data_IF_770047428855
#
_entry.id   IF_770047428855
#
_cell.length_a   1.000
_cell.length_b   1.000
_cell.length_c   1.000
_cell.angle_alpha   90.00
_cell.angle_beta   90.00
_cell.angle_gamma   90.00
#
_symmetry.space_group_name_H-M   'P 1'
#
loop_
_entity.id
_entity.type
_entity.pdbx_description
1 polymer ?
#
# COMPACT_ATOMS: atom_id res chain seq x y z
N UNK A 1 31.13 -5.49 24.69
CA UNK A 1 30.62 -6.77 25.17
C UNK A 1 29.21 -7.04 25.61
N UNK A 2 28.77 -7.94 25.59
CA UNK A 2 27.43 -8.57 26.13
C UNK A 2 27.54 -9.27 27.37
N UNK A 3 27.07 -9.40 28.20
CA UNK A 3 27.07 -10.29 29.46
C UNK A 3 25.68 -10.93 29.35
N UNK A 4 24.67 -11.03 28.56
CA UNK A 4 23.59 -12.26 28.23
C UNK A 4 23.47 -13.03 26.66
N UNK A 5 23.17 -13.67 26.55
CA UNK A 5 22.75 -14.85 25.55
C UNK A 5 21.21 -15.17 25.07
N UNK A 6 20.78 -14.56 24.06
CA UNK A 6 19.58 -14.46 23.50
C UNK A 6 19.42 -15.72 22.61
N UNK A 7 18.62 -17.07 22.72
CA UNK A 7 18.37 -17.77 21.75
C UNK A 7 16.80 -17.74 21.23
N UNK A 8 16.57 -17.23 19.75
CA UNK A 8 15.90 -16.96 18.72
C UNK A 8 15.19 -18.15 17.96
N UNK A 9 13.83 -18.61 17.82
CA UNK A 9 13.42 -19.36 16.78
C UNK A 9 13.45 -20.59 17.06
N UNK A 10 13.44 -21.33 18.37
CA UNK A 10 13.84 -23.05 18.36
C UNK A 10 12.51 -23.56 18.31
N UNK A 11 11.27 -22.79 18.15
CA UNK A 11 10.08 -23.12 17.72
C UNK A 11 9.62 -23.36 16.34
N UNK A 12 10.17 -22.33 15.36
CA UNK A 12 9.82 -22.09 14.40
C UNK A 12 10.57 -23.49 13.06
N UNK A 13 9.12 -23.64 12.47
CA UNK A 13 9.83 -24.50 11.93
C UNK A 13 10.73 -24.46 10.37
N UNK A 14 10.78 -23.26 10.09
CA UNK A 14 11.34 -22.95 8.84
C UNK A 14 12.57 -21.58 9.02
N UNK A 15 12.82 -21.86 10.44
CA UNK A 15 14.26 -20.87 11.08
C UNK A 15 15.15 -21.54 11.65
N UNK A 16 16.34 -21.05 11.05
CA UNK A 16 17.49 -21.86 12.33
C UNK A 16 17.58 -21.10 13.20
N UNK A 17 17.86 -21.75 14.88
CA UNK A 17 17.65 -20.89 15.56
C UNK A 17 18.73 -20.13 15.90
N UNK A 18 18.90 -19.05 16.41
CA UNK A 18 20.28 -17.96 16.43
C UNK A 18 20.09 -17.45 17.84
N UNK A 19 20.97 -17.08 18.05
CA UNK A 19 22.29 -16.74 19.42
C UNK A 19 22.68 -15.38 19.07
N UNK A 20 22.24 -14.73 19.97
CA UNK A 20 22.39 -13.06 20.48
C UNK A 20 23.03 -12.89 21.44
N UNK A 21 24.33 -12.25 21.11
CA UNK A 21 25.23 -11.58 21.87
C UNK A 21 24.81 -10.44 22.65
N UNK A 22 24.10 -9.81 24.18
CA UNK A 22 23.80 -8.86 23.89
C UNK A 22 23.80 -8.13 25.35
N UNK A 23 23.90 -6.48 25.80
CA UNK A 23 23.78 -5.94 26.90
C UNK A 23 22.19 -6.36 28.13
N UNK A 24 22.07 -6.74 28.93
CA UNK A 24 21.10 -7.25 29.47
C UNK A 24 20.40 -5.75 30.11
N UNK A 25 21.03 -4.55 30.69
CA UNK A 25 20.94 -3.04 30.68
C UNK A 25 20.14 -2.47 29.31
N UNK A 26 21.11 -3.14 28.56
CA UNK A 26 20.70 -1.78 27.33
C UNK A 26 18.88 -2.54 26.72
N UNK A 27 18.94 -3.85 27.18
CA UNK A 27 16.91 -4.17 27.07
C UNK A 27 16.60 -3.97 27.99
N UNK A 28 16.78 -3.65 29.72
CA UNK A 28 16.03 -3.45 30.60
C UNK A 28 15.90 -1.56 30.14
N UNK A 29 16.77 -0.84 29.75
CA UNK A 29 16.02 0.52 29.40
C UNK A 29 15.17 1.09 27.78
N UNK A 30 15.38 -0.31 27.02
CA UNK A 30 14.12 -0.13 26.26
C UNK A 30 13.27 -0.94 26.15
N UNK A 31 12.75 -1.76 27.84
CA UNK A 31 11.49 -2.36 27.27
C UNK A 31 11.28 -2.60 28.63
N UNK A 32 10.15 -2.22 29.30
CA UNK A 32 10.14 -2.71 31.00
C UNK A 32 10.14 -4.34 31.05
N UNK A 33 9.21 -4.84 29.78
CA UNK A 33 9.02 -6.49 29.63
C UNK A 33 10.33 -7.25 29.84
N UNK A 34 11.57 -6.52 29.25
CA UNK A 34 12.55 -7.37 29.04
C UNK A 34 13.31 -6.80 30.63
N UNK A 35 13.20 -5.46 30.98
CA UNK A 35 13.48 -5.42 32.65
C UNK A 35 12.95 -6.50 33.68
N UNK A 36 11.89 -6.53 33.71
CA UNK A 36 10.61 -7.83 34.58
C UNK A 36 11.79 -9.53 34.19
N UNK A 37 11.62 -9.41 32.81
CA UNK A 37 12.36 -10.57 32.76
C UNK A 37 14.01 -11.14 32.97
N UNK A 38 14.68 -9.98 33.21
CA UNK A 38 15.78 -10.34 33.39
C UNK A 38 16.41 -9.61 35.41
N UNK A 39 15.03 -9.32 35.67
CA UNK A 39 14.85 -9.08 37.28
C UNK A 39 15.53 -10.27 37.85
N UNK A 40 16.34 -9.89 39.12
CA UNK A 40 16.59 -11.42 39.75
C UNK A 40 15.63 -12.18 40.72
N UNK A 41 15.65 -13.06 40.50
CA UNK A 41 14.21 -14.10 41.40
C UNK A 41 13.00 -14.39 40.14
N UNK A 42 12.75 -13.76 38.94
CA UNK A 42 11.51 -13.99 38.08
C UNK A 42 11.79 -15.25 37.95
N UNK A 43 11.09 -16.00 37.49
CA UNK A 43 11.48 -17.51 36.91
C UNK A 43 11.10 -17.52 35.63
N UNK A 44 11.52 -17.07 34.49
CA UNK A 44 11.40 -17.03 32.90
C UNK A 44 10.08 -17.45 32.46
N UNK A 45 9.05 -17.11 32.30
CA UNK A 45 8.13 -17.53 32.38
C UNK A 45 6.82 -15.83 31.77
N UNK A 46 7.26 -15.15 31.71
CA UNK A 46 6.59 -14.05 31.70
C UNK A 46 5.82 -14.24 29.98
N UNK A 47 6.44 -14.17 28.90
CA UNK A 47 6.36 -14.49 28.27
C UNK A 47 6.49 -16.12 27.18
N UNK A 48 6.82 -16.72 28.06
CA UNK A 48 7.23 -18.34 27.16
C UNK A 48 8.53 -18.08 27.03
N UNK A 49 9.51 -17.59 27.48
CA UNK A 49 10.78 -17.32 27.59
C UNK A 49 11.61 -17.89 28.73
N UNK A 50 12.75 -18.72 28.88
CA UNK A 50 13.08 -19.50 30.13
C UNK A 50 14.66 -19.21 30.26
N UNK A 51 14.85 -18.93 31.37
CA UNK A 51 16.65 -18.72 31.62
C UNK A 51 16.74 -19.84 32.05
N UNK A 52 18.18 -19.83 31.78
CA UNK A 52 19.19 -21.38 32.28
C UNK A 52 20.34 -20.76 32.05
N UNK A 53 21.49 -20.39 33.10
CA UNK A 53 22.80 -20.32 32.94
C UNK A 53 22.82 -18.66 32.28
N UNK A 54 22.56 -17.84 32.62
CA UNK A 54 22.69 -16.48 31.55
C UNK A 54 22.12 -16.67 30.66
N UNK A 55 21.33 -17.54 29.81
CA UNK A 55 20.83 -18.05 28.55
C UNK A 55 19.24 -17.56 28.84
N UNK A 56 18.81 -17.10 27.71
CA UNK A 56 17.45 -16.65 27.84
C UNK A 56 16.94 -17.35 26.40
N UNK A 57 15.82 -18.15 26.53
CA UNK A 57 15.17 -18.54 25.26
C UNK A 57 13.84 -18.45 24.91
N UNK A 58 13.98 -17.96 23.48
CA UNK A 58 13.01 -16.81 22.70
C UNK A 58 12.71 -17.87 21.31
N UNK A 59 11.86 -19.08 22.34
CA UNK A 59 11.22 -19.58 21.02
C UNK A 59 10.31 -19.71 19.59
N UNK A 60 9.38 -18.94 19.90
CA UNK A 60 8.42 -18.34 19.12
C UNK A 60 8.69 -17.27 18.79
N UNK A 61 10.28 -16.53 18.74
CA UNK A 61 10.58 -15.06 18.24
C UNK A 61 11.20 -15.42 16.78
N UNK A 62 11.29 -14.90 15.99
CA UNK A 62 11.81 -14.62 14.67
C UNK A 62 13.41 -13.95 14.92
N UNK A 63 14.19 -14.61 14.67
CA UNK A 63 15.47 -13.59 14.59
C UNK A 63 15.91 -13.00 14.32
N UNK A 64 15.35 -12.75 12.77
CA UNK A 64 15.87 -11.42 11.90
C UNK A 64 15.23 -10.48 12.35
N UNK A 65 13.69 -10.44 12.85
CA UNK A 65 12.39 -9.01 13.27
C UNK A 65 13.61 -8.81 14.92
N UNK A 66 14.01 -10.06 15.77
CA UNK A 66 14.94 -9.58 16.62
C UNK A 66 15.81 -8.96 16.63
N UNK A 67 17.06 -9.69 15.70
CA UNK A 67 17.77 -8.80 15.17
C UNK A 67 17.82 -7.14 15.33
N UNK A 68 16.79 -6.69 14.33
CA UNK A 68 16.42 -5.23 14.32
C UNK A 68 16.32 -4.65 15.32
N UNK A 69 15.31 -5.34 16.21
CA UNK A 69 14.59 -4.46 17.81
C UNK A 69 16.32 -4.89 18.86
N UNK A 70 17.14 -5.58 18.66
CA UNK A 70 18.28 -5.44 19.42
C UNK A 70 19.03 -4.41 19.22
N UNK A 71 19.04 -4.11 18.13
CA UNK A 71 20.31 -3.05 17.03
C UNK A 71 19.35 -1.71 17.59
N UNK A 72 18.24 -1.16 17.30
CA UNK A 72 17.60 -0.37 17.95
C UNK A 72 17.75 -0.15 19.26
N UNK A 73 17.53 -1.24 20.30
CA UNK A 73 17.93 -1.41 21.94
C UNK A 73 19.20 -0.37 22.06
N UNK A 74 20.13 -1.01 21.46
CA UNK A 74 21.92 -0.40 21.40
C UNK A 74 22.18 0.61 20.57
N UNK A 75 21.30 1.50 19.96
CA UNK A 75 21.05 2.91 19.47
C UNK A 75 21.37 2.78 18.10
N UNK A 76 21.43 1.50 17.56
CA UNK A 76 22.28 1.03 16.17
C UNK A 76 21.33 1.77 15.01
N UNK A 77 21.18 3.41 14.75
CA UNK A 77 20.38 3.93 14.11
C UNK A 77 20.71 3.94 12.46
N UNK A 78 21.91 3.60 12.10
CA UNK A 78 22.48 3.70 11.15
C UNK A 78 22.98 2.14 10.40
N UNK A 79 21.94 1.46 11.19
CA UNK A 79 22.63 -0.04 10.20
C UNK A 79 22.01 -0.34 9.22
N UNK A 80 22.84 -0.66 8.29
CA UNK A 80 22.88 -0.57 6.66
C UNK A 80 21.49 -1.53 6.09
N UNK A 81 21.15 -3.11 7.15
CA UNK A 81 19.78 -3.77 6.97
C UNK A 81 18.78 -3.00 7.01
N UNK A 82 18.67 -1.91 8.16
CA UNK A 82 17.30 -1.47 7.97
C UNK A 82 16.94 -0.73 6.91
N UNK A 83 18.08 -0.21 6.19
CA UNK A 83 18.00 0.47 4.87
C UNK A 83 17.88 -0.53 3.25
N UNK A 84 18.29 -1.81 3.88
CA UNK A 84 17.65 -3.17 2.91
C UNK A 84 16.62 -3.46 2.84
N UNK A 85 16.16 -3.22 4.11
CA UNK A 85 14.63 -3.79 4.05
C UNK A 85 13.89 -3.62 3.72
N UNK A 86 13.99 -1.74 3.46
CA UNK A 86 13.35 -1.31 3.06
C UNK A 86 13.48 -1.06 0.81
N UNK A 87 15.00 -1.34 0.57
CA UNK A 87 15.16 -1.36 -0.74
C UNK A 87 14.97 -2.74 -1.39
N UNK A 88 14.29 -3.62 -0.68
CA UNK A 88 14.02 -5.02 -0.62
C UNK A 88 12.57 -5.06 -0.68
N UNK A 89 12.17 -4.00 -0.11
CA UNK A 89 10.51 -3.62 0.28
C UNK A 89 9.44 -4.79 0.81
N UNK A 90 10.47 -5.38 1.80
CA UNK A 90 10.12 -6.35 2.91
C UNK A 90 9.34 -6.03 3.89
N UNK A 91 8.04 -5.55 3.73
CA UNK A 91 7.07 -5.29 4.58
C UNK A 91 6.88 -6.27 5.91
N UNK A 92 6.86 -7.50 5.33
CA UNK A 92 6.67 -8.77 6.07
C UNK A 92 7.83 -8.59 7.68
N UNK A 93 9.16 -8.40 7.20
CA UNK A 93 9.79 -8.22 8.38
C UNK A 93 9.57 -6.79 8.65
N UNK A 94 9.04 -6.07 8.40
CA UNK A 94 8.89 -4.82 9.20
C UNK A 94 7.72 -4.87 9.64
N UNK A 95 6.45 -5.46 9.92
CA UNK A 95 5.38 -5.98 10.63
C UNK A 95 5.77 -6.82 11.57
N UNK A 96 6.78 -7.96 11.43
CA UNK A 96 7.48 -8.65 12.74
C UNK A 96 8.39 -7.76 13.46
N UNK A 97 9.16 -6.71 13.35
CA UNK A 97 9.83 -6.14 14.23
C UNK A 97 8.80 -5.24 14.79
N UNK A 98 7.96 -4.65 14.11
CA UNK A 98 7.03 -4.06 15.38
C UNK A 98 6.45 -4.53 16.07
N UNK A 99 5.32 -5.90 15.70
CA UNK A 99 4.69 -6.81 16.24
C UNK A 99 6.10 -7.15 17.52
N UNK A 100 6.90 -7.94 17.77
CA UNK A 100 7.92 -7.92 18.34
C UNK A 100 8.35 -7.02 19.30
N UNK A 101 8.56 -5.48 18.79
CA UNK A 101 8.39 -4.17 19.84
C UNK A 101 7.26 -4.29 20.49
N UNK A 102 5.88 -4.30 20.23
CA UNK A 102 4.80 -4.45 20.82
C UNK A 102 4.41 -5.64 21.78
N UNK A 103 5.06 -6.39 21.50
CA UNK A 103 5.49 -7.81 22.70
C UNK A 103 6.10 -7.41 23.78
N UNK A 104 7.26 -6.88 23.60
CA UNK A 104 8.39 -6.68 24.23
C UNK A 104 8.01 -4.92 25.02
N UNK A 105 6.93 -4.37 24.91
CA UNK A 105 6.60 -3.13 25.17
C UNK A 105 7.74 -2.22 24.55
N UNK A 106 8.38 -2.03 23.71
CA UNK A 106 9.57 -1.61 23.33
C UNK A 106 9.29 -0.76 22.00
N UNK A 107 8.44 -0.12 21.56
CA UNK A 107 8.17 0.55 20.51
C UNK A 107 9.00 2.08 20.27
N UNK A 108 9.27 2.90 21.17
CA UNK A 108 10.18 3.71 21.54
C UNK A 108 11.47 3.50 20.77
N UNK A 109 11.60 2.47 21.25
CA UNK A 109 13.12 1.82 20.77
C UNK A 109 13.23 2.07 19.37
N UNK A 110 12.05 2.21 18.76
CA UNK A 110 11.92 2.25 17.20
C UNK A 110 11.55 3.75 16.72
N UNK A 111 11.90 4.77 17.63
CA UNK A 111 10.96 6.09 16.83
C UNK A 111 12.28 6.83 16.06
N UNK A 112 13.51 6.32 16.44
CA UNK A 112 14.38 6.46 15.45
C UNK A 112 14.38 6.76 13.75
N UNK A 113 13.44 5.33 13.60
CA UNK A 113 13.45 4.51 12.29
C UNK A 113 12.29 5.33 11.69
N UNK A 114 10.77 5.40 12.77
CA UNK A 114 9.06 5.92 12.38
C UNK A 114 9.21 6.54 11.51
N UNK A 115 9.71 7.84 11.40
CA UNK A 115 9.96 8.96 10.79
C UNK A 115 10.31 8.35 9.03
N UNK A 116 11.31 8.18 9.12
CA UNK A 116 11.69 7.87 7.96
C UNK A 116 10.74 6.57 7.00
N UNK A 117 10.20 5.28 7.90
CA UNK A 117 9.79 4.25 7.56
C UNK A 117 8.27 5.29 7.19
N UNK A 118 7.40 5.62 7.60
CA UNK A 118 6.05 6.61 7.18
C UNK A 118 6.45 7.10 5.50
N UNK A 119 7.94 8.23 6.01
CA UNK A 119 7.95 8.77 5.11
C UNK A 119 7.84 7.89 3.79
N UNK A 120 8.60 6.37 3.83
CA UNK A 120 8.70 5.60 2.66
C UNK A 120 7.65 4.99 2.52
N UNK A 121 6.43 4.53 3.14
CA UNK A 121 5.21 4.55 3.50
C UNK A 121 4.45 5.68 2.02
N UNK A 122 4.53 6.64 2.74
CA UNK A 122 3.95 7.68 1.68
C UNK A 122 4.34 7.86 0.21
N UNK A 123 5.63 7.72 0.15
CA UNK A 123 6.80 8.18 -1.44
C UNK A 123 6.70 6.74 -1.76
N UNK A 124 6.04 5.37 -1.70
CA UNK A 124 5.90 4.23 -2.24
C UNK A 124 4.59 4.34 -3.53
N UNK A 125 4.34 5.38 -3.69
CA UNK A 125 2.89 5.62 -4.63
C UNK A 125 3.84 5.58 -6.12
N UNK A 126 4.17 4.37 -6.78
CA UNK A 126 4.70 4.16 -7.90
C UNK A 126 5.65 2.85 -8.00
N UNK A 127 6.31 2.09 -7.35
CA UNK A 127 6.90 1.08 -7.49
C UNK A 127 6.05 -0.33 -7.12
N UNK A 128 5.01 -0.56 -6.26
CA UNK A 128 4.57 -1.39 -5.41
C UNK A 128 3.39 -1.72 -6.51
N UNK A 129 3.14 -0.56 -6.78
CA UNK A 129 1.16 -0.29 -7.12
C UNK A 129 1.48 -1.24 -8.49
N UNK A 130 2.51 -0.86 -9.33
CA UNK A 130 2.43 -1.72 -10.83
C UNK A 130 2.67 -3.03 -10.93
N UNK A 131 2.90 -3.68 -9.59
CA UNK A 131 3.16 -5.47 -9.97
C UNK A 131 2.26 -6.12 -9.48
N UNK A 132 1.31 -5.69 -9.46
CA UNK A 132 -0.58 -6.76 -9.15
C UNK A 132 0.07 -7.39 -7.83
N UNK A 133 0.65 -7.05 -6.81
CA UNK A 133 0.53 -7.85 -6.04
C UNK A 133 -0.26 -7.11 -4.60
N UNK A 134 -1.54 -7.61 -4.66
CA UNK A 134 -2.67 -7.19 -3.19
C UNK A 134 -2.26 -7.42 -1.66
N UNK A 135 -1.24 -8.69 -2.22
CA UNK A 135 -0.32 -8.35 -0.70
C UNK A 135 0.49 -7.80 0.03
N UNK A 136 1.10 -6.90 -1.26
CA UNK A 136 2.38 -6.14 -1.24
C UNK A 136 1.57 -5.00 -0.10
N UNK A 137 0.47 -4.48 -1.04
CA UNK A 137 -0.49 -3.21 -1.07
C UNK A 137 -1.27 -3.93 0.99
N UNK A 138 -1.81 -4.46 1.33
CA UNK A 138 -2.27 -5.69 2.39
C UNK A 138 -0.74 -5.39 3.36
N UNK A 139 0.46 -5.64 3.60
CA UNK A 139 1.18 -5.51 4.14
C UNK A 139 1.94 -4.08 4.24
N UNK A 140 1.77 -3.03 3.35
CA UNK A 140 1.56 -1.94 3.71
C UNK A 140 0.91 -1.52 4.80
N UNK A 141 -0.52 -2.08 4.53
CA UNK A 141 -1.87 -1.28 5.10
C UNK A 141 -1.08 -1.65 6.80
N UNK A 142 -1.27 -2.89 6.70
CA UNK A 142 -0.51 -3.34 8.15
C UNK A 142 0.80 -2.68 8.53
N UNK A 143 1.94 -2.14 8.10
CA UNK A 143 2.88 -1.43 8.71
C UNK A 143 2.17 -0.17 8.71
N UNK A 144 1.33 0.42 7.98
CA UNK A 144 0.75 1.95 8.46
C UNK A 144 0.30 1.83 9.51
N UNK A 145 -0.45 0.78 9.56
CA UNK A 145 -1.88 0.78 11.06
C UNK A 145 -0.60 0.56 12.21
N UNK A 146 0.28 -0.29 12.09
CA UNK A 146 1.16 -0.70 13.18
C UNK A 146 1.60 0.57 13.70
N UNK A 147 2.35 1.62 12.61
CA UNK A 147 2.97 2.75 13.18
C UNK A 147 2.17 3.70 13.36
N UNK A 148 1.12 3.77 13.09
CA UNK A 148 -0.23 4.77 13.59
C UNK A 148 0.05 5.87 12.27
N UNK A 149 0.63 5.28 10.91
CA UNK A 149 0.71 6.43 9.81
C UNK A 149 -0.57 6.31 9.14
N UNK A 150 -1.64 7.63 9.55
CA UNK A 150 -3.10 7.47 8.52
C UNK A 150 -2.58 8.01 7.32
N UNK A 151 -1.85 8.88 6.89
CA UNK A 151 -1.44 9.17 5.38
C UNK A 151 -1.09 7.76 4.79
N UNK A 152 0.12 7.10 5.46
CA UNK A 152 0.59 5.88 4.71
C UNK A 152 -0.58 4.98 4.45
N UNK A 153 -1.59 4.69 5.35
CA UNK A 153 -2.58 3.53 5.61
C UNK A 153 -3.49 3.90 4.62
N UNK A 154 -3.74 5.35 3.97
CA UNK A 154 -4.96 5.92 2.67
C UNK A 154 -4.04 5.79 1.44
N UNK A 155 -2.67 5.56 1.36
CA UNK A 155 -1.86 5.75 0.45
C UNK A 155 -1.78 4.12 0.25
N UNK A 156 -1.65 3.25 1.05
CA UNK A 156 -1.62 1.89 0.87
C UNK A 156 -3.03 1.26 0.41
N UNK A 157 -4.38 1.97 1.48
CA UNK A 157 -5.85 1.35 0.69
C UNK A 157 -5.93 1.62 -0.61
N UNK A 158 -5.40 3.17 -1.41
CA UNK A 158 -5.40 3.76 -2.77
C UNK A 158 -5.04 2.66 -3.88
N UNK A 159 -3.74 2.41 -3.24
CA UNK A 159 -3.25 1.00 -3.92
C UNK A 159 -3.93 -0.29 -4.33
N UNK A 160 -4.55 -0.72 -2.84
CA UNK A 160 -5.66 -2.07 -3.25
C UNK A 160 -6.98 -1.23 -4.08
N UNK A 161 -7.63 -0.31 -3.56
CA UNK A 161 -8.35 0.08 -4.99
C UNK A 161 -8.05 0.46 -6.37
N UNK A 162 -7.20 0.91 -6.92
CA UNK A 162 -6.27 0.68 -7.90
C UNK A 162 -6.12 -0.45 -8.62
N UNK A 163 -5.11 -1.22 -7.68
CA UNK A 163 -4.58 -2.22 -8.80
C UNK A 163 -5.00 -4.05 -8.26
N UNK A 164 -6.16 -3.98 -7.23
CA UNK A 164 -6.92 -5.18 -6.99
C UNK A 164 -7.66 -5.48 -8.38
N UNK A 165 -7.96 -6.77 -8.68
CA UNK A 165 -9.15 -7.57 -9.60
C UNK A 165 -10.27 -8.03 -8.28
N UNK A 166 -11.49 -8.35 -8.75
CA UNK A 166 -12.56 -8.79 -8.15
C UNK A 166 -12.06 -9.91 -7.22
N UNK A 167 -11.66 -11.34 -7.77
CA UNK A 167 -11.14 -12.37 -7.28
C UNK A 167 -10.16 -11.93 -5.74
N UNK A 168 -9.17 -10.66 -6.15
CA UNK A 168 -8.45 -10.02 -4.86
C UNK A 168 -9.16 -9.84 -3.98
N UNK A 169 -9.75 -8.78 -4.31
CA UNK A 169 -11.07 -8.13 -3.28
C UNK A 169 -11.87 -8.90 -2.23
N UNK A 170 -12.36 -10.29 -2.98
CA UNK A 170 -12.99 -11.41 -2.80
C UNK A 170 -12.47 -12.23 -1.58
N UNK A 171 -11.01 -11.97 -1.41
CA UNK A 171 -9.76 -13.15 -1.09
C UNK A 171 -9.30 -12.01 0.25
N UNK A 172 -9.48 -10.22 -0.43
CA UNK A 172 -9.57 -9.35 1.06
C UNK A 172 -10.17 -9.47 1.97
N UNK A 173 -11.81 -9.33 1.73
CA UNK A 173 -12.73 -9.78 2.29
C UNK A 173 -13.15 -10.58 3.33
N UNK A 174 -12.74 -11.94 2.48
CA UNK A 174 -12.76 -13.48 3.57
C UNK A 174 -11.37 -13.56 4.07
N UNK A 175 -10.45 -12.70 4.12
CA UNK A 175 -9.39 -12.53 4.57
C UNK A 175 -9.67 -11.46 5.74
N UNK A 176 -10.34 -10.46 6.03
CA UNK A 176 -10.49 -9.32 6.89
C UNK A 176 -11.47 -10.05 7.88
N UNK A 177 -12.44 -10.46 7.04
CA UNK A 177 -13.61 -11.94 8.09
C UNK A 177 -12.60 -12.30 9.16
N UNK A 178 -11.52 -13.00 8.74
CA UNK A 178 -10.51 -14.23 9.24
C UNK A 178 -9.99 -13.31 10.16
N UNK A 179 -9.66 -12.38 10.11
CA UNK A 179 -9.04 -11.40 10.15
C UNK A 179 -8.19 -11.59 11.61
N UNK A 180 -8.51 -12.77 12.51
CA UNK A 180 -8.50 -13.26 13.49
C UNK A 180 -7.13 -14.07 13.57
N UNK A 181 -7.67 -14.89 12.39
CA UNK A 181 -6.58 -15.63 12.49
C UNK A 181 -4.92 -15.56 11.78
N UNK A 182 -4.85 -14.48 10.88
CA UNK A 182 -3.92 -14.24 10.07
C UNK A 182 -3.53 -12.61 10.83
N UNK A 183 -3.68 -12.25 11.95
CA UNK A 183 -3.11 -11.17 12.88
C UNK A 183 -3.37 -9.82 12.04
N UNK A 184 -4.69 -9.66 11.23
CA UNK A 184 -4.95 -8.42 11.02
C UNK A 184 -5.56 -7.46 11.83
N UNK A 185 -6.16 -6.38 11.57
CA UNK A 185 -6.55 -5.67 12.68
C UNK A 185 -8.11 -5.55 12.16
N UNK A 186 -9.39 -6.05 12.93
CA UNK A 186 -10.72 -6.13 13.06
C UNK A 186 -10.99 -5.27 12.20
N UNK A 187 -10.52 -3.71 12.32
CA UNK A 187 -11.17 -2.48 11.53
C UNK A 187 -10.76 -2.81 10.09
N UNK A 188 -9.53 -3.75 9.51
CA UNK A 188 -9.86 -4.05 8.23
C UNK A 188 -10.64 -4.23 7.41
N UNK A 189 -11.64 -4.54 7.78
CA UNK A 189 -12.10 -5.48 7.05
C UNK A 189 -13.44 -4.09 6.25
N UNK A 190 -14.13 -3.18 7.15
CA UNK A 190 -14.54 -2.21 7.06
C UNK A 190 -13.82 -0.96 5.83
N UNK A 191 -12.50 -1.35 6.42
CA UNK A 191 -11.38 -0.08 5.25
C UNK A 191 -11.59 -0.78 3.96
N UNK A 192 -11.56 -2.30 3.59
CA UNK A 192 -11.48 -3.01 2.74
C UNK A 192 -12.98 -2.61 1.81
N UNK A 193 -14.06 -2.84 2.56
CA UNK A 193 -15.22 -2.95 1.89
C UNK A 193 -15.42 -1.01 1.54
N UNK A 194 -15.30 0.12 1.85
CA UNK A 194 -14.99 1.04 1.54
C UNK A 194 -13.78 1.15 0.20
N UNK A 195 -12.96 0.51 0.37
CA UNK A 195 -11.82 0.52 -0.67
C UNK A 195 -12.69 -0.02 -1.95
N UNK A 196 -13.49 -1.19 -1.69
CA UNK A 196 -13.93 -1.99 -2.95
C UNK A 196 -15.27 -0.99 -3.38
N UNK A 197 -15.92 -0.38 -2.70
CA UNK A 197 -17.02 1.13 -3.42
C UNK A 197 -16.50 1.74 -3.26
N UNK A 198 -15.18 2.84 -3.82
CA UNK A 198 -14.31 3.73 -3.88
C UNK A 198 -14.04 3.24 -5.19
N UNK A 199 -13.44 1.84 -5.45
CA UNK A 199 -13.02 1.06 -6.83
C UNK A 199 -14.50 1.35 -7.45
N UNK A 200 -15.18 0.54 -7.53
CA UNK A 200 -16.42 0.62 -8.07
C UNK A 200 -17.09 1.93 -8.67
N UNK A 201 -16.69 3.17 -7.60
CA UNK A 201 -17.30 4.16 -8.48
C UNK A 201 -16.00 5.16 -8.85
N UNK A 202 -14.81 4.61 -8.89
CA UNK A 202 -14.07 5.15 -10.07
C UNK A 202 -14.32 4.65 -11.29
N UNK A 203 -14.11 3.26 -11.07
CA UNK A 203 -14.45 2.35 -12.34
C UNK A 203 -15.78 3.37 -13.14
N UNK A 204 -16.53 3.34 -12.87
CA UNK A 204 -18.02 4.02 -13.20
C UNK A 204 -17.48 5.58 -13.85
N UNK A 205 -16.90 6.34 -12.99
CA UNK A 205 -16.52 7.71 -13.30
C UNK A 205 -15.55 7.35 -14.34
N UNK A 206 -14.59 6.73 -14.70
CA UNK A 206 -13.78 6.67 -15.65
C UNK A 206 -14.55 6.17 -16.74
N UNK A 207 -15.14 4.71 -16.84
CA UNK A 207 -16.35 4.76 -18.41
C UNK A 207 -17.23 5.82 -18.57
N UNK A 208 -17.77 6.61 -17.42
CA UNK A 208 -18.72 7.88 -17.92
C UNK A 208 -17.94 9.09 -18.84
N UNK A 209 -16.66 9.07 -18.00
CA UNK A 209 -16.15 10.34 -18.60
C UNK A 209 -15.65 9.79 -20.46
N UNK A 210 -15.10 8.14 -20.60
CA UNK A 210 -14.87 7.40 -21.73
C UNK A 210 -16.05 7.80 -22.54
N UNK A 211 -17.23 7.27 -21.98
CA UNK A 211 -18.50 7.13 -22.98
C UNK A 211 -18.53 8.90 -23.52
N UNK A 212 -18.63 9.63 -22.22
CA UNK A 212 -19.01 10.85 -22.56
C UNK A 212 -18.22 11.55 -23.84
N UNK A 213 -16.97 11.89 -23.42
CA UNK A 213 -15.66 11.76 -24.17
C UNK A 213 -15.85 11.44 -25.76
N UNK A 214 -16.66 9.77 -25.93
CA UNK A 214 -16.91 9.60 -26.93
C UNK A 214 -17.81 10.12 -27.84
N UNK A 215 -19.15 10.07 -27.19
CA UNK A 215 -20.42 10.96 -27.74
C UNK A 215 -20.16 12.26 -27.79
N UNK A 216 -19.57 12.98 -27.31
CA UNK A 216 -18.68 14.42 -27.57
C UNK A 216 -18.16 14.01 -28.97
N UNK A 217 -16.86 13.29 -29.37
CA UNK A 217 -16.38 13.35 -30.68
C UNK A 217 -18.07 13.19 -32.12
N UNK A 218 -18.64 12.26 -31.65
CA UNK A 218 -20.12 11.86 -32.22
C UNK A 218 -20.75 13.15 -32.57
N UNK A 219 -20.68 13.93 -31.50
CA UNK A 219 -21.64 15.19 -31.66
C UNK A 219 -21.37 16.89 -32.06
N UNK A 220 -19.59 16.77 -32.12
CA UNK A 220 -19.27 18.00 -32.17
C UNK A 220 -18.86 18.20 -33.62
N UNK A 221 -20.42 19.12 -34.40
CA UNK A 221 -20.41 19.43 -35.63
C UNK A 221 -19.76 21.12 -35.67
N UNK A 222 -18.88 21.75 -34.79
CA UNK A 222 -18.17 22.94 -34.62
C UNK A 222 -16.60 22.07 -35.30
N UNK A 223 -16.44 21.46 -35.21
CA UNK A 223 -15.29 20.53 -35.25
C UNK A 223 -14.29 21.39 -34.21
N UNK A 224 -14.59 21.46 -32.83
CA UNK A 224 -13.56 21.84 -31.84
C UNK A 224 -12.56 20.63 -31.70
N UNK A 225 -13.04 19.35 -31.87
CA UNK A 225 -11.70 18.40 -31.79
C UNK A 225 -10.65 18.95 -32.22
N UNK A 226 -10.50 19.73 -33.26
CA UNK A 226 -9.30 19.70 -33.84
C UNK A 226 -8.38 21.17 -33.20
N UNK A 227 -7.45 20.56 -32.89
CA UNK A 227 -6.48 21.33 -31.35
C UNK A 227 -6.19 22.53 -32.87
N UNK A 228 -5.78 22.41 -34.00
CA UNK A 228 -5.37 23.53 -35.05
C UNK A 228 -6.87 24.45 -35.80
N UNK A 229 -7.24 24.95 -34.54
CA UNK A 229 -7.82 25.97 -34.60
C UNK A 229 -7.91 27.37 -36.00
N UNK A 230 -6.63 27.46 -36.13
CA UNK A 230 -6.25 28.63 -37.12
C UNK A 230 -6.28 27.78 -38.56
N UNK A 231 -6.58 26.43 -38.72
CA UNK A 231 -6.50 25.83 -39.68
C UNK A 231 -8.59 26.45 -40.16
N UNK A 232 -8.54 26.18 -41.67
CA UNK A 232 -9.62 26.32 -42.24
C UNK A 232 -10.96 25.49 -41.69
N UNK A 233 -11.84 25.89 -41.86
CA UNK A 233 -13.24 24.93 -41.14
C UNK A 233 -13.11 23.66 -41.87
N UNK A 234 -13.23 23.50 -43.01
CA UNK A 234 -13.39 22.02 -43.69
C UNK A 234 -12.51 21.32 -43.18
N UNK A 235 -11.02 21.74 -43.21
CA UNK A 235 -10.12 20.75 -42.75
C UNK A 235 -10.10 20.58 -40.96
N UNK A 236 -10.42 21.03 -40.67
CA UNK A 236 -11.09 20.95 -39.48
C UNK A 236 -12.47 19.92 -39.47
N UNK A 237 -13.08 19.83 -39.82
CA UNK A 237 -14.74 18.83 -40.37
C UNK A 237 -13.69 17.45 -40.81
N UNK A 238 -12.94 17.79 -41.55
CA UNK A 238 -12.23 16.45 -42.11
C UNK A 238 -11.53 15.50 -41.35
N UNK A 239 -10.63 16.13 -40.07
CA UNK A 239 -9.75 16.00 -39.27
C UNK A 239 -10.73 15.34 -38.29
N UNK A 240 -11.46 15.74 -37.98
CA UNK A 240 -13.21 15.38 -36.70
C UNK A 240 -13.74 14.34 -37.25
N UNK A 241 -14.04 13.76 -38.32
CA UNK A 241 -14.75 12.81 -39.03
C UNK A 241 -13.83 11.53 -39.31
N UNK A 242 -12.83 11.87 -39.69
CA UNK A 242 -11.79 11.23 -39.74
C UNK A 242 -11.78 10.04 -38.25
N UNK A 243 -11.21 11.04 -37.68
CA UNK A 243 -11.12 10.79 -35.61
C UNK A 243 -12.21 10.32 -35.33
N UNK A 244 -13.30 10.25 -35.60
CA UNK A 244 -14.74 9.58 -34.86
C UNK A 244 -14.73 8.24 -36.23
N UNK A 245 -14.58 8.29 -36.72
CA UNK A 245 -14.74 7.06 -38.16
C UNK A 245 -13.93 5.87 -37.31
N UNK A 246 -12.66 6.32 -37.25
CA UNK A 246 -11.00 5.54 -36.67
C UNK A 246 -11.97 4.71 -35.50
N UNK A 247 -11.97 5.59 -34.45
CA UNK A 247 -12.66 5.45 -32.43
C UNK A 247 -13.75 4.35 -33.06
N UNK A 248 -14.87 4.84 -33.32
CA UNK A 248 -16.04 3.93 -33.82
C UNK A 248 -15.73 2.82 -34.40
N UNK A 249 -14.88 2.03 -35.14
CA UNK A 249 -14.43 0.90 -35.80
C UNK A 249 -13.46 0.51 -34.45
N UNK A 250 -12.90 0.87 -33.86
CA UNK A 250 -12.11 0.95 -32.78
C UNK A 250 -12.76 0.36 -31.41
N UNK A 251 -13.93 1.04 -31.16
CA UNK A 251 -14.82 0.62 -30.33
C UNK A 251 -15.51 -0.74 -30.86
N UNK A 252 -16.11 -0.45 -32.01
CA UNK A 252 -16.47 -2.05 -32.28
C UNK A 252 -15.71 -3.01 -32.28
N UNK A 253 -14.62 -3.18 -31.95
CA UNK A 253 -13.74 -4.33 -31.78
C UNK A 253 -13.63 -4.65 -30.63
N UNK A 254 -13.62 -3.76 -29.25
CA UNK A 254 -13.27 -3.68 -28.50
C UNK A 254 -14.28 -4.00 -27.32
N UNK A 255 -15.52 -3.42 -27.60
CA UNK A 255 -16.40 -4.29 -26.73
C UNK A 255 -16.14 -3.63 -25.13
N UNK A 256 -16.57 -2.30 -25.28
CA UNK A 256 -16.11 -1.64 -24.00
C UNK A 256 -17.10 -1.50 -23.19
N UNK A 257 -16.74 -2.11 -21.47
CA UNK A 257 -17.75 -1.77 -20.54
C UNK A 257 -18.47 -0.89 -20.95
N UNK A 258 -20.23 -0.82 -19.93
CA UNK A 258 -21.00 0.47 -19.95
C UNK A 258 -21.22 0.58 -18.27
N UNK A 259 -20.79 -0.60 -17.42
CA UNK A 259 -20.66 -0.41 -16.00
C UNK A 259 -19.60 -1.10 -15.56
N UNK A 260 -19.45 -0.89 -14.03
CA UNK A 260 -18.58 -1.22 -13.73
C UNK A 260 -18.66 -2.62 -12.88
N UNK A 261 -20.26 -3.05 -13.12
CA UNK A 261 -20.48 -4.46 -12.67
C UNK A 261 -20.25 -5.33 -14.33
N UNK A 262 -19.70 -5.23 -15.20
CA UNK A 262 -19.17 -5.79 -16.13
C UNK A 262 -17.62 -6.08 -16.36
N UNK A 263 -17.01 -5.42 -15.32
CA UNK A 263 -15.55 -5.65 -14.96
C UNK A 263 -15.13 -6.28 -13.73
N UNK A 264 -15.14 -7.61 -14.31
CA UNK A 264 -14.80 -8.83 -13.01
C UNK A 264 -13.30 -9.00 -13.44
N UNK A 265 -12.38 -8.53 -14.13
CA UNK A 265 -10.95 -9.38 -14.13
C UNK A 265 -10.04 -8.11 -14.62
N UNK A 266 -10.32 -6.88 -14.04
CA UNK A 266 -9.04 -5.87 -14.67
C UNK A 266 -9.22 -4.83 -13.26
N UNK A 267 -7.69 -4.40 -13.15
CA UNK A 267 -7.34 -3.50 -11.74
C UNK A 267 -8.09 -1.86 -12.93
N UNK A 268 -8.12 -1.02 -11.82
CA UNK A 268 -8.65 0.13 -12.63
C UNK A 268 -7.54 0.64 -13.70
N UNK A 269 -6.27 0.64 -13.43
CA UNK A 269 -4.70 0.56 -13.88
C UNK A 269 -5.08 -0.27 -15.61
N UNK A 270 -5.46 -1.41 -15.51
CA UNK A 270 -5.69 -2.26 -16.97
C UNK A 270 -6.84 -1.43 -17.60
N UNK A 271 -8.03 -1.55 -16.90
CA UNK A 271 -9.22 -1.16 -17.40
C UNK A 271 -8.38 0.30 -18.50
N UNK A 272 -7.81 1.57 -17.42
CA UNK A 272 -8.08 2.62 -18.10
C UNK A 272 -6.82 2.53 -19.18
N UNK A 273 -5.97 1.69 -19.48
CA UNK A 273 -5.26 1.64 -20.38
C UNK A 273 -5.99 0.68 -21.33
N UNK A 274 -6.56 0.03 -21.28
CA UNK A 274 -7.56 -0.75 -22.35
C UNK A 274 -8.13 0.07 -23.10
N UNK A 275 -8.83 0.90 -22.45
CA UNK A 275 -9.69 2.56 -22.96
C UNK A 275 -9.01 3.42 -23.69
N UNK A 276 -8.02 3.63 -23.34
CA UNK A 276 -6.74 4.45 -23.76
C UNK A 276 -6.20 3.82 -24.83
N UNK A 277 -5.80 2.51 -24.97
CA UNK A 277 -5.39 1.44 -26.25
C UNK A 277 -6.75 1.45 -27.21
N UNK A 278 -7.93 1.69 -27.04
CA UNK A 278 -8.75 1.49 -27.69
C UNK A 278 -8.95 2.92 -28.85
N UNK A 279 -8.79 3.99 -27.59
CA UNK A 279 -8.65 5.43 -28.42
C UNK A 279 -7.21 5.02 -29.28
N UNK A 280 -6.19 4.99 -28.77
CA UNK A 280 -4.93 5.00 -29.48
C UNK A 280 -5.25 4.47 -30.69
N UNK A 281 -5.37 3.30 -30.97
CA UNK A 281 -5.53 1.89 -32.04
C UNK A 281 -6.58 2.80 -32.79
N UNK A 282 -7.61 3.34 -32.78
CA UNK A 282 -8.78 4.03 -33.20
C UNK A 282 -8.54 5.16 -34.04
N UNK A 283 -6.92 5.84 -33.31
CA UNK A 283 -6.97 7.31 -34.00
C UNK A 283 -6.09 7.98 -34.86
N UNK A 284 -5.83 6.90 -35.79
CA UNK A 284 -4.59 7.29 -36.78
C UNK A 284 -5.47 8.80 -37.29
N UNK A 285 -4.56 9.81 -36.53
CA UNK A 285 -4.40 11.31 -37.28
C UNK A 285 -3.70 11.69 -38.67
N UNK A 286 -4.36 12.76 -38.84
CA UNK A 286 -4.32 13.00 -40.83
C UNK A 286 -2.33 13.58 -40.03
N UNK A 287 -1.67 13.16 -41.03
CA UNK A 287 -0.69 13.42 -41.17
C UNK A 287 -0.25 14.81 -40.63
N UNK A 288 0.53 15.65 -39.53
CA UNK A 288 0.53 16.78 -38.82
C UNK A 288 -0.88 16.91 -37.94
N UNK A 289 -1.46 15.92 -37.58
CA UNK A 289 -2.79 16.00 -36.75
C UNK A 289 -2.90 15.14 -35.62
N UNK A 290 -1.57 14.85 -35.05
CA UNK A 290 -1.38 13.68 -33.73
C UNK A 290 -1.74 14.34 -32.82
N UNK A 291 -1.99 15.65 -32.37
CA UNK A 291 -1.87 16.35 -31.21
C UNK A 291 -3.94 16.43 -31.07
N UNK A 292 -4.66 15.93 -31.90
CA UNK A 292 -5.82 15.58 -31.75
C UNK A 292 -6.39 14.24 -31.48
N UNK A 293 -5.20 13.90 -30.88
CA UNK A 293 -5.57 12.45 -31.00
C UNK A 293 -6.34 11.89 -29.52
N UNK A 294 -7.63 12.14 -29.27
CA UNK A 294 -8.54 11.97 -28.43
C UNK A 294 -8.06 10.81 -27.29
N UNK A 295 -6.83 10.06 -27.28
CA UNK A 295 -6.04 9.47 -26.26
C UNK A 295 -5.63 10.40 -25.46
N UNK A 296 -5.02 11.42 -25.95
CA UNK A 296 -4.38 12.28 -25.10
C UNK A 296 -4.88 13.24 -23.84
N UNK A 297 -6.19 13.76 -24.69
CA UNK A 297 -6.93 14.29 -23.82
C UNK A 297 -8.17 13.41 -22.56
N UNK A 298 -8.39 11.91 -23.36
CA UNK A 298 -8.90 10.99 -22.23
C UNK A 298 -7.55 10.93 -20.82
N UNK A 299 -6.51 10.42 -21.17
CA UNK A 299 -5.54 10.47 -20.71
C UNK A 299 -5.04 11.37 -19.65
N UNK A 300 -5.43 12.52 -19.85
CA UNK A 300 -5.27 13.78 -19.09
C UNK A 300 -6.26 13.73 -17.95
N UNK A 301 -7.86 13.16 -18.06
CA UNK A 301 -8.91 13.08 -17.51
C UNK A 301 -9.14 12.06 -16.33
N UNK A 302 -7.90 11.06 -17.32
CA UNK A 302 -7.58 9.26 -16.52
C UNK A 302 -6.13 10.06 -15.52
N UNK A 303 -5.26 10.69 -15.89
CA UNK A 303 -4.79 11.07 -14.57
C UNK A 303 -5.46 11.87 -12.98
N UNK A 304 -6.57 12.86 -13.98
CA UNK A 304 -7.11 13.64 -12.82
C UNK A 304 -7.94 12.59 -12.27
N UNK A 305 -8.33 11.56 -12.82
CA UNK A 305 -9.32 11.02 -11.85
C UNK A 305 -9.08 10.00 -10.83
N UNK A 306 -7.45 9.69 -11.06
CA UNK A 306 -6.57 8.75 -10.66
C UNK A 306 -5.74 9.34 -9.71
N UNK A 307 -5.54 10.31 -9.76
CA UNK A 307 -4.49 11.37 -9.32
C UNK A 307 -5.21 12.68 -8.33
N UNK A 308 -6.31 12.85 -8.49
CA UNK A 308 -7.08 13.67 -7.86
C UNK A 308 -7.18 13.64 -6.87
N UNK A 309 -7.54 15.25 -5.91
CA UNK A 309 -7.98 14.63 -4.35
C UNK A 309 -9.14 13.57 -4.38
N UNK A 310 -8.63 12.74 -3.97
CA UNK A 310 -9.60 11.06 -3.51
C UNK A 310 -9.85 11.44 -2.35
N UNK A 311 -11.41 11.62 -1.65
CA UNK A 311 -12.69 11.70 -0.69
C UNK A 311 -11.68 10.89 0.29
N UNK A 312 -10.55 10.95 0.85
CA UNK A 312 -9.97 9.98 2.00
C UNK A 312 -10.63 10.03 3.46
N UNK A 313 -11.32 11.37 4.07
CA UNK A 313 -11.73 11.88 4.88
C UNK A 313 -12.79 11.33 5.43
N UNK A 314 -13.47 10.19 4.39
CA UNK A 314 -14.39 9.47 4.98
C UNK A 314 -13.73 7.85 5.33
N UNK A 315 -12.91 7.62 4.99
CA UNK A 315 -12.36 6.24 4.75
C UNK A 315 -12.33 5.61 6.20
N UNK A 316 -11.66 6.26 7.08
CA UNK A 316 -10.94 6.23 8.68
C UNK A 316 -11.96 6.67 9.05
N UNK A 317 -12.91 5.95 10.11
CA UNK A 317 -13.42 6.54 11.30
C UNK A 317 -12.71 7.18 12.83
N UNK A 318 -13.80 7.97 12.93
CA UNK A 318 -13.16 8.85 14.44
C UNK A 318 -12.34 7.71 15.32
N UNK A 319 -12.84 6.54 15.80
CA UNK A 319 -11.78 5.23 16.24
C UNK A 319 -10.93 5.29 15.47
N UNK A 320 -10.76 4.72 14.23
CA UNK A 320 -9.85 4.58 13.90
C UNK A 320 -8.28 5.67 14.07
N UNK A 321 -9.21 6.96 13.67
CA UNK A 321 -8.21 7.44 13.57
C UNK A 321 -7.46 8.02 15.11
N UNK A 322 -8.75 7.82 16.31
CA UNK A 322 -8.21 8.11 17.42
C UNK A 322 -6.93 6.68 18.12
N UNK A 323 -7.22 5.76 17.44
CA UNK A 323 -6.24 4.30 17.93
C UNK A 323 -4.98 4.26 16.83
N UNK A 324 -4.94 5.45 15.56
CA UNK A 324 -3.59 5.35 14.65
C UNK A 324 -3.14 6.56 15.53
N UNK A 325 -3.26 7.94 16.38
CA UNK A 325 -2.84 8.69 17.13
C UNK A 325 -2.08 7.87 18.28
N UNK A 326 -3.07 7.19 19.14
CA UNK A 326 -2.71 6.40 19.88
C UNK A 326 -1.49 6.01 19.85
N UNK A 327 -1.32 5.22 18.42
CA UNK A 327 0.10 4.55 18.28
C UNK A 327 1.44 5.59 18.03
N UNK A 328 1.16 6.46 17.81
CA UNK A 328 2.18 7.51 16.96
C UNK A 328 2.25 8.24 18.82
N UNK A 329 1.67 8.25 19.78
CA UNK A 329 1.81 8.90 20.78
C UNK A 329 3.25 7.91 21.47
N UNK A 330 2.78 6.14 21.31
CA UNK A 330 3.36 5.18 22.22
C UNK A 330 4.59 5.26 21.74
N UNK A 331 5.03 5.30 20.45
CA UNK A 331 6.76 6.11 19.64
C UNK A 331 6.89 7.19 20.45
N UNK A 332 6.38 8.24 21.02
CA UNK A 332 6.83 9.54 21.31
C UNK A 332 7.08 9.16 23.27
N UNK A 333 5.93 8.71 23.57
CA UNK A 333 5.97 8.41 25.74
C UNK A 333 7.56 7.41 25.97
N UNK A 334 8.23 7.08 25.34
CA UNK A 334 9.00 5.84 25.79
C UNK A 334 10.52 6.66 25.56
N UNK A 335 10.38 8.16 25.05
CA UNK A 335 11.53 8.85 25.23
C UNK A 335 11.85 9.42 26.83
N UNK A 336 12.44 8.26 27.24
CA UNK A 336 13.30 8.56 28.80
C UNK A 336 14.39 7.84 28.96
#
# INVERSE_FOLDING_TARGET
KGDLLLVAGTTIPSSAPHAFRTRSSALCRASPIWAKMLAPGSAGSVLGGFRTDGVLELPGDRPDALRVLLSAAHGKFRWKPVRRMWAKWDFGLVVEVLTLAEKYQALGALAPWVRAWSGMLRSAIGECCWMGMVEGAVKKMEVAWLLGDSGGLVEAVRGVALTGYEGDIATLLKIGEAGFEMGLPPAFSEIFEKAVGYRIDLIQEILDEFHTHVDGLANDDEGNTCVHSRRPLEERRICRSTISLEVQRSLAQFQVPRTASDIQDSSVADLARRLLSSLCVGAKCLPRHRQCSPSVHFSLQCDVLVDGPWRWDSLLSEEHLQFLLGRQQAFQEERV
#
